data_IF_271915604452
#
_entry.id   IF_271915604452
#
_cell.length_a   1.000
_cell.length_b   1.000
_cell.length_c   1.000
_cell.angle_alpha   90.00
_cell.angle_beta   90.00
_cell.angle_gamma   90.00
#
_symmetry.space_group_name_H-M   'P 1'
#
loop_
_entity.id
_entity.type
_entity.pdbx_description
1 polymer ?
#
# COMPACT_ATOMS: atom_id res chain seq x y z
N UNK A 1 -28.98 5.18 29.54
CA UNK A 1 -27.66 5.06 29.30
C UNK A 1 -27.78 4.37 28.18
N UNK A 2 -26.69 5.13 27.44
CA UNK A 2 -26.83 4.50 26.19
C UNK A 2 -25.69 3.50 26.43
N UNK A 3 -26.32 2.16 25.83
CA UNK A 3 -25.49 0.89 25.42
C UNK A 3 -24.00 1.04 25.28
N UNK A 4 -22.83 -0.34 25.77
CA UNK A 4 -21.70 0.02 25.38
C UNK A 4 -21.71 0.11 23.84
N UNK A 5 -22.36 -0.94 23.09
CA UNK A 5 -22.31 -1.44 21.79
C UNK A 5 -22.69 0.03 20.91
N UNK A 6 -23.42 1.12 21.33
CA UNK A 6 -23.51 2.58 20.68
C UNK A 6 -22.37 3.14 20.68
N UNK A 7 -21.62 3.42 21.90
CA UNK A 7 -20.59 3.80 21.90
C UNK A 7 -19.14 3.66 20.54
N UNK A 8 -19.12 2.56 21.00
CA UNK A 8 -18.11 1.43 20.24
C UNK A 8 -18.13 1.61 18.66
N UNK A 9 -19.35 1.56 18.01
CA UNK A 9 -19.67 1.76 16.52
C UNK A 9 -19.55 3.10 15.84
N UNK A 10 -20.34 4.10 17.07
CA UNK A 10 -20.68 5.42 16.97
C UNK A 10 -19.57 6.38 16.97
N UNK A 11 -18.54 6.47 18.02
CA UNK A 11 -17.69 7.28 17.76
C UNK A 11 -16.33 6.49 18.23
N UNK A 12 -15.97 4.84 18.72
CA UNK A 12 -14.65 4.28 18.56
C UNK A 12 -14.25 4.15 17.09
N UNK A 13 -14.79 4.04 15.99
CA UNK A 13 -14.49 3.28 15.03
C UNK A 13 -14.18 4.70 13.87
N UNK A 14 -15.25 5.37 13.91
CA UNK A 14 -14.92 6.66 13.16
C UNK A 14 -13.77 7.88 13.60
N UNK A 15 -13.23 7.15 15.02
CA UNK A 15 -12.03 8.03 15.40
C UNK A 15 -10.86 7.40 15.03
N UNK A 16 -11.47 6.12 15.21
CA UNK A 16 -9.83 4.85 14.77
C UNK A 16 -9.48 5.05 13.15
N UNK A 17 -10.70 5.10 11.96
CA UNK A 17 -10.55 4.72 10.78
C UNK A 17 -9.62 5.46 10.00
N UNK A 18 -9.13 6.89 10.42
CA UNK A 18 -8.17 7.41 9.99
C UNK A 18 -6.63 6.83 10.66
N UNK A 19 -6.53 6.58 11.50
CA UNK A 19 -5.44 5.94 12.01
C UNK A 19 -5.05 4.69 11.50
N UNK A 20 -5.87 3.84 11.10
CA UNK A 20 -5.97 2.65 10.63
C UNK A 20 -5.26 3.02 9.54
N UNK A 21 -6.10 3.57 8.25
CA UNK A 21 -5.79 4.29 7.21
C UNK A 21 -4.34 4.44 6.99
N UNK A 22 -3.89 5.52 7.90
CA UNK A 22 -2.32 6.05 7.90
C UNK A 22 -1.36 4.72 7.93
N UNK A 23 -1.89 3.52 9.03
CA UNK A 23 -0.99 2.72 9.76
C UNK A 23 -0.90 1.15 8.37
N UNK A 24 -2.13 1.17 7.78
CA UNK A 24 -2.54 0.26 6.21
C UNK A 24 -1.64 0.89 4.81
N UNK A 25 -1.46 2.49 4.59
CA UNK A 25 -0.52 2.98 3.60
C UNK A 25 0.95 2.42 3.93
N UNK A 26 0.78 2.97 5.47
CA UNK A 26 2.74 2.54 5.85
C UNK A 26 3.13 1.14 5.90
N UNK A 27 2.12 0.07 6.03
CA UNK A 27 2.00 -1.20 5.94
C UNK A 27 2.08 -1.42 4.62
N UNK A 28 1.62 -1.33 3.52
CA UNK A 28 1.66 -1.28 1.97
C UNK A 28 3.47 -0.95 1.17
N UNK A 29 3.57 -0.08 1.94
CA UNK A 29 4.76 0.53 1.21
C UNK A 29 5.85 -0.34 1.90
N UNK A 30 5.88 -0.50 2.89
CA UNK A 30 6.74 -1.67 3.86
C UNK A 30 6.70 -3.24 3.04
N UNK A 31 5.40 -3.58 2.75
CA UNK A 31 5.29 -4.84 2.69
C UNK A 31 5.57 -4.89 0.67
N UNK A 32 5.62 -4.13 -0.19
CA UNK A 32 5.97 -3.79 -1.27
C UNK A 32 7.54 -4.03 -1.39
N UNK A 33 8.23 -3.83 -0.55
CA UNK A 33 10.05 -3.64 -0.02
C UNK A 33 10.00 -5.02 0.09
N UNK A 34 9.12 -5.65 1.26
CA UNK A 34 9.96 -6.76 1.60
C UNK A 34 9.70 -7.85 0.47
N UNK A 35 8.65 -7.65 -0.15
CA UNK A 35 8.62 -8.34 -1.48
C UNK A 35 9.17 -8.31 -2.14
N UNK A 36 9.93 -7.50 -2.16
CA UNK A 36 10.83 -7.26 -4.09
C UNK A 36 12.07 -8.08 -3.29
N UNK A 37 12.33 -7.36 -1.65
CA UNK A 37 13.76 -8.23 -1.25
C UNK A 37 13.54 -9.71 -0.73
N UNK A 38 12.09 -10.06 -1.21
CA UNK A 38 12.14 -11.91 -1.07
C UNK A 38 12.19 -12.18 -2.47
N UNK A 39 11.68 -11.82 -3.48
CA UNK A 39 11.88 -12.12 -4.63
C UNK A 39 13.69 -12.27 -5.25
N UNK A 40 14.64 -11.18 -4.42
CA UNK A 40 15.56 -10.93 -5.09
C UNK A 40 16.45 -12.18 -4.06
N UNK A 41 16.32 -12.59 -3.05
CA UNK A 41 16.71 -14.07 -1.98
C UNK A 41 15.95 -15.08 -2.74
N UNK A 42 14.86 -15.31 -3.28
CA UNK A 42 14.71 -16.53 -2.93
C UNK A 42 14.07 -16.84 -4.17
N UNK A 43 13.95 -16.07 -5.17
CA UNK A 43 13.72 -16.55 -6.92
C UNK A 43 14.26 -16.19 -7.88
N UNK A 44 14.16 -16.85 -8.59
CA UNK A 44 14.85 -17.03 -10.53
C UNK A 44 13.96 -15.86 -10.70
N UNK A 45 12.96 -15.97 -10.55
CA UNK A 45 11.88 -14.76 -11.60
C UNK A 45 11.08 -13.54 -10.78
N UNK A 46 10.98 -12.90 -10.98
CA UNK A 46 10.52 -11.37 -10.30
C UNK A 46 11.00 -10.36 -11.21
N UNK A 47 10.25 -8.94 -10.82
CA UNK A 47 10.93 -7.86 -11.01
C UNK A 47 11.86 -7.22 -10.89
N UNK A 48 11.85 -7.23 -9.12
CA UNK A 48 12.98 -7.19 -8.59
C UNK A 48 14.33 -7.80 -9.03
N UNK A 49 14.26 -8.99 -9.02
CA UNK A 49 15.43 -9.88 -9.39
C UNK A 49 15.73 -9.37 -11.51
N UNK A 50 14.63 -9.28 -12.10
CA UNK A 50 14.95 -9.07 -13.69
C UNK A 50 15.88 -7.81 -13.42
N UNK A 51 15.40 -6.44 -13.04
CA UNK A 51 16.14 -5.04 -12.52
C UNK A 51 17.57 -5.46 -11.88
N UNK A 52 17.88 -6.61 -11.41
CA UNK A 52 18.92 -6.82 -10.11
C UNK A 52 19.88 -7.57 -11.57
N UNK A 53 19.41 -8.15 -12.47
CA UNK A 53 20.36 -9.05 -13.35
C UNK A 53 20.41 -7.90 -14.37
N UNK A 54 19.57 -6.96 -14.47
CA UNK A 54 19.55 -6.13 -15.61
C UNK A 54 21.29 -4.97 -15.32
N UNK A 55 21.12 -4.58 -14.42
CA UNK A 55 21.64 -3.80 -14.03
C UNK A 55 22.97 -4.60 -13.44
N UNK A 56 23.14 -6.08 -13.34
CA UNK A 56 24.45 -6.24 -13.31
C UNK A 56 25.32 -6.30 -14.98
N UNK A 57 24.55 -6.58 -15.95
CA UNK A 57 24.63 -6.54 -17.30
C UNK A 57 24.71 -5.08 -17.46
N UNK A 58 24.62 -3.91 -17.28
CA UNK A 58 24.76 -2.69 -17.78
C UNK A 58 23.39 -2.11 -18.62
N UNK A 59 22.43 -2.78 -18.52
CA UNK A 59 21.62 -3.11 -19.31
C UNK A 59 20.25 -1.22 -19.04
N UNK A 60 20.69 0.10 -18.67
CA UNK A 60 19.98 0.76 -18.41
C UNK A 60 19.08 0.88 -18.87
N UNK A 61 18.09 0.74 -19.64
CA UNK A 61 16.76 0.73 -20.64
C UNK A 61 16.36 -0.25 -19.51
N UNK A 62 16.51 -1.15 -19.35
CA UNK A 62 15.55 -2.37 -18.47
C UNK A 62 15.44 -2.12 -17.27
N UNK A 63 16.59 -1.44 -16.67
CA UNK A 63 16.34 -1.02 -15.15
C UNK A 63 15.73 0.10 -14.91
N UNK A 64 15.58 1.53 -15.93
CA UNK A 64 14.79 2.89 -15.87
C UNK A 64 13.34 1.56 -16.28
N UNK A 65 13.17 1.16 -17.14
CA UNK A 65 11.38 0.39 -17.32
C UNK A 65 11.30 -0.09 -15.63
N UNK A 66 12.23 -1.18 -15.41
CA UNK A 66 11.87 -1.82 -13.97
C UNK A 66 10.99 -0.75 -13.35
N UNK A 67 12.20 0.34 -12.84
CA UNK A 67 11.77 1.50 -12.13
C UNK A 67 9.92 2.52 -12.02
N UNK A 68 9.87 2.60 -13.47
CA UNK A 68 8.82 2.84 -14.00
C UNK A 68 7.32 2.01 -13.44
N UNK A 69 7.21 1.00 -13.83
CA UNK A 69 6.45 -0.13 -13.71
C UNK A 69 6.82 -0.25 -12.25
N UNK A 70 7.76 -0.38 -10.91
CA UNK A 70 7.62 -0.25 -9.68
C UNK A 70 6.98 0.76 -9.70
N UNK A 71 7.17 2.09 -10.54
CA UNK A 71 6.36 3.14 -9.82
C UNK A 71 4.51 3.15 -9.71
N UNK A 72 4.76 2.93 -11.43
CA UNK A 72 3.44 2.42 -11.55
C UNK A 72 2.61 1.66 -10.14
N UNK A 73 3.18 0.52 -10.51
CA UNK A 73 2.28 -0.35 -9.19
C UNK A 73 2.27 0.11 -8.16
N UNK A 74 3.25 1.35 -7.27
CA UNK A 74 2.92 1.77 -5.83
C UNK A 74 1.91 2.77 -6.13
N UNK A 75 1.42 3.39 -7.10
CA UNK A 75 0.62 4.76 -7.46
C UNK A 75 -0.71 4.01 -7.32
N UNK A 76 -0.52 2.57 -8.19
CA UNK A 76 -1.70 2.22 -8.41
C UNK A 76 -2.42 1.23 -6.81
N UNK A 77 -1.77 0.53 -6.14
CA UNK A 77 -1.76 0.47 -4.77
C UNK A 77 -2.19 1.88 -3.92
N UNK A 78 -1.61 2.73 -3.59
CA UNK A 78 -1.82 4.12 -3.11
C UNK A 78 -3.62 4.31 -3.38
N UNK A 79 -3.91 4.01 -4.75
CA UNK A 79 -4.87 4.64 -5.50
C UNK A 79 -6.00 3.60 -5.18
N UNK A 80 -5.84 2.31 -4.89
CA UNK A 80 -6.90 0.95 -4.29
C UNK A 80 -7.09 1.56 -2.89
N UNK A 81 -6.17 1.75 -2.34
CA UNK A 81 -6.14 2.19 -1.01
C UNK A 81 -7.08 3.16 -0.73
N UNK A 82 -6.56 4.25 -1.09
CA UNK A 82 -7.37 5.61 -0.99
C UNK A 82 -8.96 5.65 -1.76
N UNK A 83 -8.78 4.49 -2.79
CA UNK A 83 -10.34 4.40 -3.09
C UNK A 83 -11.13 3.75 -1.67
N UNK A 84 -10.94 2.50 -1.38
CA UNK A 84 -11.19 2.08 -0.17
C UNK A 84 -11.72 2.69 0.85
N UNK A 85 -10.28 3.53 1.58
CA UNK A 85 -10.51 4.47 2.05
C UNK A 85 -11.81 5.44 2.50
N UNK A 86 -12.38 5.83 0.61
CA UNK A 86 -13.02 6.65 0.07
C UNK A 86 -14.70 6.04 0.68
N UNK A 87 -14.83 4.38 0.27
CA UNK A 87 -15.61 3.56 0.02
C UNK A 87 -16.02 3.43 2.01
N UNK A 88 -14.70 3.56 2.65
CA UNK A 88 -15.00 3.17 4.23
C UNK A 88 -15.23 4.66 4.97
N UNK A 89 -14.90 5.46 4.38
CA UNK A 89 -15.08 6.95 5.32
C UNK A 89 -16.33 7.73 4.63
N UNK A 90 -16.65 7.06 3.88
CA UNK A 90 -18.13 7.63 3.51
C UNK A 90 -19.11 7.97 4.29
N UNK A 91 -19.22 7.30 5.64
CA UNK A 91 -19.85 7.98 6.63
C UNK A 91 -19.49 9.08 7.65
N UNK A 92 -18.31 9.80 7.08
CA UNK A 92 -17.44 10.80 7.89
C UNK A 92 -18.32 12.39 7.06
N UNK A 93 -19.50 12.11 6.00
CA UNK A 93 -19.85 13.23 5.21
C UNK A 93 -20.95 13.82 6.35
N UNK A 94 -21.39 13.71 7.66
CA UNK A 94 -22.33 14.49 8.11
C UNK A 94 -21.30 15.79 9.42
N UNK A 95 -20.12 15.75 9.70
CA UNK A 95 -19.52 16.80 10.25
C UNK A 95 -18.78 17.44 9.96
N UNK A 96 -18.83 18.18 8.25
CA UNK A 96 -18.31 19.96 8.59
C UNK A 96 -18.98 20.57 9.70
#
# INVERSE_FOLDING_TARGET
GAKQSDIFFKVTIPAATPYILVAARLGLSTSLTTLMASEIVGGDRGLGMMIQKASGYYQMDIVLLGIIVLGIIGIGFEKIVRELERRFTGWQETIQ
#
